data_IF_199836747137
#
_entry.id   IF_199836747137
#
_cell.length_a   1.000
_cell.length_b   1.000
_cell.length_c   1.000
_cell.angle_alpha   90.00
_cell.angle_beta   90.00
_cell.angle_gamma   90.00
#
_symmetry.space_group_name_H-M   'P 1'
#
loop_
_entity.id
_entity.type
_entity.pdbx_description
1 polymer ?
#
# COMPACT_ATOMS: atom_id res chain seq x y z
N UNK A 1 18.27 -43.02 2.82
CA UNK A 1 17.26 -42.57 0.94
C UNK A 1 17.98 -41.09 1.58
N UNK A 2 19.14 -41.32 0.23
CA UNK A 2 19.54 -40.11 -0.05
C UNK A 2 18.65 -39.00 -0.84
N UNK A 3 18.18 -37.99 -0.51
CA UNK A 3 17.70 -36.58 -1.30
C UNK A 3 18.85 -36.31 -2.06
N UNK A 4 19.46 -36.37 -2.84
CA UNK A 4 19.94 -36.45 -4.02
C UNK A 4 20.01 -36.73 -5.37
N UNK A 5 18.79 -36.25 -6.06
CA UNK A 5 18.22 -36.78 -7.17
C UNK A 5 18.06 -35.27 -8.12
N UNK A 6 19.30 -35.18 -9.38
CA UNK A 6 19.74 -34.35 -9.84
C UNK A 6 18.76 -33.10 -10.83
N UNK A 7 17.27 -34.02 -10.93
CA UNK A 7 16.16 -33.19 -11.55
C UNK A 7 15.95 -32.30 -10.36
N UNK A 8 15.98 -32.05 -8.88
CA UNK A 8 15.43 -31.04 -8.19
C UNK A 8 16.30 -30.10 -8.41
N UNK A 9 17.96 -30.81 -8.42
CA UNK A 9 18.43 -29.28 -8.20
C UNK A 9 18.36 -28.39 -9.66
N UNK A 10 18.19 -29.21 -10.75
CA UNK A 10 17.79 -28.24 -12.50
C UNK A 10 16.29 -27.50 -11.89
N UNK A 11 15.25 -28.20 -11.23
CA UNK A 11 13.66 -27.79 -11.32
C UNK A 11 13.81 -26.03 -10.49
N UNK A 12 15.11 -26.44 -9.52
CA UNK A 12 15.22 -25.29 -8.29
C UNK A 12 16.33 -24.12 -9.33
N UNK A 13 17.08 -24.18 -10.16
CA UNK A 13 17.67 -23.46 -11.05
C UNK A 13 17.38 -23.43 -11.83
N UNK A 14 16.44 -23.76 -12.28
CA UNK A 14 15.32 -23.42 -13.89
C UNK A 14 14.47 -22.29 -12.95
N UNK A 15 14.05 -22.23 -11.58
CA UNK A 15 12.84 -21.46 -10.86
C UNK A 15 13.65 -20.43 -10.87
N UNK A 16 14.71 -20.70 -10.14
CA UNK A 16 15.76 -19.45 -9.91
C UNK A 16 16.30 -18.41 -10.84
N UNK A 17 16.70 -19.21 -12.17
CA UNK A 17 16.87 -17.99 -13.39
C UNK A 17 15.72 -17.66 -14.26
N UNK A 18 14.44 -18.40 -13.84
CA UNK A 18 13.33 -17.35 -14.37
C UNK A 18 13.00 -16.35 -12.84
N UNK A 19 13.14 -16.55 -11.82
CA UNK A 19 13.00 -15.39 -10.96
C UNK A 19 13.62 -14.31 -11.24
N UNK A 20 14.90 -14.54 -11.52
CA UNK A 20 15.69 -13.35 -12.36
C UNK A 20 15.46 -13.06 -13.62
N UNK A 21 14.82 -13.47 -14.42
CA UNK A 21 14.02 -13.19 -15.42
C UNK A 21 12.42 -12.36 -15.35
N UNK A 22 12.13 -12.52 -14.29
CA UNK A 22 10.96 -12.20 -13.77
C UNK A 22 11.03 -10.89 -13.54
N UNK A 23 12.29 -11.17 -12.34
CA UNK A 23 13.07 -9.85 -11.75
C UNK A 23 13.19 -8.30 -12.99
N UNK A 24 13.68 -8.70 -14.29
CA UNK A 24 14.67 -8.18 -15.10
C UNK A 24 12.93 -7.32 -15.64
N UNK A 25 12.20 -8.20 -16.05
CA UNK A 25 10.54 -7.97 -16.43
C UNK A 25 9.38 -7.11 -16.08
N UNK A 26 9.75 -7.20 -14.41
CA UNK A 26 9.00 -6.65 -13.04
C UNK A 26 9.45 -5.69 -13.05
N UNK A 27 10.42 -5.62 -12.58
CA UNK A 27 11.44 -3.84 -12.40
C UNK A 27 10.97 -3.30 -11.58
N UNK A 28 9.99 -1.83 -11.73
CA UNK A 28 9.51 -1.07 -10.62
C UNK A 28 8.34 -1.65 -10.03
N UNK A 29 7.42 -2.87 -10.87
CA UNK A 29 5.94 -3.28 -10.61
C UNK A 29 6.26 -4.36 -9.38
N UNK A 30 7.43 -4.84 -9.71
CA UNK A 30 7.81 -6.08 -8.22
C UNK A 30 7.00 -5.71 -6.69
N UNK A 31 5.83 -5.94 -6.67
CA UNK A 31 5.60 -5.44 -4.67
C UNK A 31 6.14 -6.28 -4.01
N UNK A 32 6.56 -7.24 -4.17
CA UNK A 32 7.68 -8.52 -3.12
C UNK A 32 8.24 -9.36 -3.95
N UNK A 33 9.10 -9.37 -2.93
CA UNK A 33 9.48 -10.98 -3.32
C UNK A 33 10.50 -11.46 -2.06
N UNK A 34 9.83 -12.72 -1.91
CA UNK A 34 10.08 -13.79 -0.68
C UNK A 34 8.81 -14.60 -0.52
N UNK A 35 8.21 -14.89 1.17
CA UNK A 35 7.13 -15.81 1.79
C UNK A 35 6.11 -14.23 2.68
N UNK A 36 7.20 -13.65 2.39
CA UNK A 36 6.77 -12.45 3.92
C UNK A 36 5.76 -11.50 3.13
N UNK A 37 4.35 -11.45 3.50
CA UNK A 37 3.79 -10.53 2.61
C UNK A 37 3.44 -9.72 2.99
N UNK A 38 3.24 -8.33 1.76
CA UNK A 38 3.39 -6.80 1.96
C UNK A 38 3.02 -6.18 3.05
N UNK A 39 1.86 -6.76 4.10
CA UNK A 39 1.76 -6.01 5.93
C UNK A 39 2.73 -6.76 6.25
N UNK A 40 3.58 -7.48 6.60
CA UNK A 40 4.48 -8.03 7.54
C UNK A 40 5.76 -7.52 7.24
N UNK A 41 6.35 -7.22 5.80
CA UNK A 41 6.75 -6.25 5.75
C UNK A 41 7.29 -4.45 6.41
N UNK A 42 5.90 -3.98 6.19
CA UNK A 42 5.37 -2.76 6.61
C UNK A 42 5.79 -2.66 8.08
N UNK A 43 4.52 -3.76 8.49
CA UNK A 43 4.93 -3.69 10.44
C UNK A 43 6.14 -4.11 10.60
N UNK A 44 7.36 -5.09 10.18
CA UNK A 44 8.58 -4.78 10.47
C UNK A 44 9.19 -3.29 10.71
N UNK A 45 9.40 -2.65 9.00
CA UNK A 45 9.99 -1.50 8.74
C UNK A 45 9.28 -0.50 9.71
N UNK A 46 8.04 -0.27 9.91
CA UNK A 46 7.26 0.56 10.81
C UNK A 46 8.16 0.57 12.39
N UNK A 47 8.07 -1.02 12.81
CA UNK A 47 8.70 -1.27 14.57
C UNK A 47 10.40 -1.22 14.04
N UNK A 48 11.49 -1.27 12.62
CA UNK A 48 12.45 -0.88 13.17
C UNK A 48 12.97 0.83 13.03
N UNK A 49 11.73 1.38 12.66
CA UNK A 49 12.05 3.20 12.63
C UNK A 49 11.11 3.95 13.65
N UNK A 50 10.37 3.07 14.66
CA UNK A 50 9.90 3.31 15.60
C UNK A 50 8.65 4.09 15.61
N UNK A 51 7.92 4.29 14.02
CA UNK A 51 7.14 4.78 14.01
C UNK A 51 5.79 3.82 14.04
N UNK A 52 4.95 4.90 14.43
CA UNK A 52 3.39 4.47 14.57
C UNK A 52 2.45 4.94 13.58
N UNK A 53 1.62 3.88 12.87
CA UNK A 53 0.71 4.26 12.22
C UNK A 53 -0.82 4.67 12.40
N UNK A 54 -1.47 5.48 11.96
CA UNK A 54 -2.94 5.74 12.26
C UNK A 54 -3.64 5.40 10.75
N UNK A 55 -4.73 4.96 10.85
CA UNK A 55 -5.69 4.75 9.59
C UNK A 55 -6.76 5.33 9.43
N UNK A 56 -7.44 5.77 8.21
CA UNK A 56 -8.86 6.08 7.85
C UNK A 56 -9.50 5.64 6.53
N UNK A 57 -10.29 4.60 6.73
CA UNK A 57 -11.17 4.07 5.53
C UNK A 57 -12.30 4.18 5.34
N UNK A 58 -12.38 4.11 3.92
CA UNK A 58 -13.85 4.77 3.84
C UNK A 58 -14.26 3.43 2.51
N UNK A 59 -13.29 3.50 1.40
CA UNK A 59 -13.78 2.72 0.14
C UNK A 59 -13.06 1.38 0.44
N UNK A 60 -12.09 1.05 1.35
CA UNK A 60 -11.53 -0.37 1.69
C UNK A 60 -12.06 -1.06 2.95
N UNK A 61 -12.86 0.04 3.81
CA UNK A 61 -14.06 -0.40 4.94
C UNK A 61 -13.24 -1.43 5.55
N UNK A 62 -12.18 -0.99 6.53
CA UNK A 62 -11.51 -1.67 7.62
C UNK A 62 -10.31 -2.69 6.51
N UNK A 63 -10.60 -3.15 5.54
CA UNK A 63 -9.71 -4.14 4.73
C UNK A 63 -8.12 -4.42 5.61
N UNK A 64 -7.47 -2.59 5.40
CA UNK A 64 -6.14 -2.44 5.62
C UNK A 64 -6.03 -2.29 7.07
N UNK A 65 -6.77 -2.11 8.14
CA UNK A 65 -6.02 -2.54 9.64
C UNK A 65 -6.41 -3.96 9.21
N UNK A 66 -7.71 -4.61 9.31
CA UNK A 66 -7.08 -6.47 9.07
C UNK A 66 -6.03 -6.87 8.66
N UNK A 67 -5.45 -6.21 7.45
CA UNK A 67 -4.33 -6.75 7.23
C UNK A 67 -3.25 -6.51 7.96
N UNK A 68 -3.14 -5.34 8.28
CA UNK A 68 -1.97 -4.50 9.07
C UNK A 68 -1.56 -5.00 10.87
N UNK A 69 -2.81 -5.44 11.09
CA UNK A 69 -3.12 -5.97 12.86
C UNK A 69 -2.77 -7.52 12.34
N UNK A 70 -3.32 -8.25 11.45
CA UNK A 70 -2.56 -9.16 11.47
C UNK A 70 -0.89 -9.87 11.10
N UNK A 71 -0.49 -8.67 10.61
CA UNK A 71 0.81 -8.48 11.10
C UNK A 71 1.50 -7.54 11.99
N UNK A 72 0.56 -7.74 13.26
CA UNK A 72 1.43 -6.74 14.47
C UNK A 72 2.06 -5.70 14.12
N UNK A 73 1.63 -5.09 12.79
CA UNK A 73 1.85 -3.30 12.72
C UNK A 73 1.40 -2.53 14.25
N UNK A 74 2.22 -1.48 14.30
CA UNK A 74 2.07 -0.58 15.63
C UNK A 74 0.78 0.67 15.27
N UNK A 75 -0.67 0.01 14.85
CA UNK A 75 -1.72 0.96 14.65
C UNK A 75 -1.78 1.25 16.20
N UNK A 76 -2.29 3.09 15.78
CA UNK A 76 -2.90 3.65 17.26
C UNK A 76 -4.37 3.72 17.09
N UNK A 77 -4.42 4.18 15.96
CA UNK A 77 -6.17 4.05 15.69
C UNK A 77 -6.14 3.64 14.64
N UNK A 78 -7.53 3.23 13.91
CA UNK A 78 -7.86 2.53 12.81
C UNK A 78 -9.62 3.10 12.63
N UNK A 79 -10.11 4.50 12.03
CA UNK A 79 -11.48 4.24 12.16
C UNK A 79 -11.72 3.78 10.28
N UNK A 80 -13.13 3.51 10.37
CA UNK A 80 -13.52 3.07 9.12
C UNK A 80 -14.90 4.73 8.87
N UNK A 81 -15.12 5.30 8.02
CA UNK A 81 -15.77 6.24 7.80
C UNK A 81 -16.49 6.51 6.92
N UNK A 82 -17.56 7.05 7.09
CA UNK A 82 -18.69 7.34 5.79
C UNK A 82 -17.83 7.57 4.45
N UNK A 83 -18.12 7.41 3.20
CA UNK A 83 -17.93 7.92 2.23
C UNK A 83 -18.88 9.21 1.97
N UNK A 84 -17.48 10.09 1.75
CA UNK A 84 -18.07 11.50 1.38
C UNK A 84 -17.34 12.01 0.37
N UNK A 85 -18.03 13.03 -0.31
CA UNK A 85 -17.22 13.82 -1.52
C UNK A 85 -15.88 14.72 -1.17
N UNK A 86 -14.41 14.74 -1.12
CA UNK A 86 -13.63 15.12 -0.62
C UNK A 86 -12.79 15.52 -2.47
N UNK A 87 -12.19 16.68 -2.02
CA UNK A 87 -10.95 17.02 -2.66
C UNK A 87 -10.13 17.01 -2.30
N UNK A 88 -8.62 16.20 -3.20
CA UNK A 88 -7.46 15.83 -2.87
C UNK A 88 -6.91 16.86 -1.59
N UNK A 89 -7.25 18.12 -1.68
CA UNK A 89 -6.98 18.95 -0.74
C UNK A 89 -6.87 18.69 0.59
N UNK A 90 -8.77 18.81 0.49
CA UNK A 90 -8.96 18.52 2.08
C UNK A 90 -9.27 16.73 2.19
N UNK A 91 -8.75 15.62 1.50
CA UNK A 91 -8.19 14.52 1.95
C UNK A 91 -6.71 14.74 2.80
N UNK A 92 -5.79 15.58 1.67
CA UNK A 92 -4.94 15.50 2.13
C UNK A 92 -4.55 16.93 3.79
N UNK A 93 -5.55 17.50 4.17
CA UNK A 93 -5.60 18.22 5.16
C UNK A 93 -6.25 16.60 6.71
N UNK A 94 -7.50 16.40 6.29
CA UNK A 94 -7.57 15.53 7.43
C UNK A 94 -6.80 14.48 7.43
N UNK A 95 -5.79 13.92 6.82
CA UNK A 95 -5.56 12.77 7.09
C UNK A 95 -3.82 13.43 8.07
N UNK A 96 -3.44 14.43 7.29
CA UNK A 96 -2.64 15.62 7.92
C UNK A 96 -3.26 15.82 9.69
N UNK A 97 -3.93 16.31 9.96
CA UNK A 97 -4.90 16.67 11.32
C UNK A 97 -4.91 15.66 12.20
N UNK A 98 -5.21 14.07 11.48
CA UNK A 98 -5.55 12.93 12.00
C UNK A 98 -4.34 12.53 12.75
N UNK A 99 -3.01 12.92 11.67
CA UNK A 99 -1.62 12.26 12.28
C UNK A 99 -1.65 12.73 13.61
N UNK A 100 -1.91 14.01 13.04
CA UNK A 100 -1.29 14.85 14.47
C UNK A 100 -2.56 14.43 15.98
N UNK A 101 -3.97 14.32 15.65
CA UNK A 101 -4.86 14.41 16.69
C UNK A 101 -4.29 13.27 17.39
N UNK A 102 -4.34 11.80 16.71
CA UNK A 102 -3.60 10.46 16.83
C UNK A 102 -2.25 10.54 17.39
N UNK A 103 -1.38 11.16 17.82
CA UNK A 103 -0.31 11.62 17.79
C UNK A 103 0.49 10.16 17.30
N UNK A 104 0.48 10.05 15.74
CA UNK A 104 1.07 9.08 15.06
C UNK A 104 2.11 9.30 14.41
N UNK A 105 3.27 8.72 14.39
CA UNK A 105 4.21 8.86 13.18
C UNK A 105 3.54 9.21 11.95
N UNK A 106 2.90 8.21 11.96
CA UNK A 106 2.13 8.57 10.12
C UNK A 106 0.95 8.33 10.23
N UNK A 107 0.05 9.33 8.85
CA UNK A 107 -1.20 8.57 8.55
C UNK A 107 -1.56 8.05 7.22
N UNK A 108 -2.32 7.25 6.97
CA UNK A 108 -2.76 6.68 5.70
C UNK A 108 -4.27 6.93 5.52
N UNK A 109 -5.14 7.27 4.33
CA UNK A 109 -6.36 7.08 4.07
C UNK A 109 -6.46 7.00 2.66
N UNK A 110 -7.70 6.14 2.75
CA UNK A 110 -8.12 5.30 1.63
C UNK A 110 -9.48 6.30 1.14
N UNK A 111 -9.93 7.52 0.73
CA UNK A 111 -10.90 8.13 0.74
C UNK A 111 -12.09 7.34 -0.01
N UNK A 112 -13.10 8.09 0.00
CA UNK A 112 -14.07 7.51 -0.95
C UNK A 112 -14.29 7.16 -2.45
N UNK A 113 -14.83 6.45 -3.05
CA UNK A 113 -14.91 6.36 -4.76
C UNK A 113 -15.93 7.44 -4.87
N UNK A 114 -15.15 8.39 -5.77
CA UNK A 114 -15.79 9.15 -5.97
C UNK A 114 -16.26 8.97 -7.90
N UNK A 115 -17.36 8.65 -8.60
CA UNK A 115 -17.25 7.85 -9.76
C UNK A 115 -16.20 7.15 -10.62
N UNK A 116 -15.20 7.29 -11.13
CA UNK A 116 -13.88 6.16 -11.49
C UNK A 116 -12.87 6.61 -10.47
N UNK A 117 -12.70 7.90 -9.68
CA UNK A 117 -11.26 8.21 -9.15
C UNK A 117 -11.74 7.73 -7.35
N UNK A 118 -10.64 8.08 -7.00
CA UNK A 118 -10.36 7.36 -5.18
C UNK A 118 -8.83 8.06 -4.92
N UNK A 119 -9.11 8.70 -3.61
CA UNK A 119 -7.96 9.69 -3.24
C UNK A 119 -7.03 8.53 -2.19
N UNK A 120 -6.19 8.09 -2.24
CA UNK A 120 -4.69 7.84 -1.57
C UNK A 120 -4.05 9.30 -0.93
N UNK A 121 -3.38 9.05 0.27
CA UNK A 121 -3.07 10.16 1.61
C UNK A 121 -2.34 9.42 2.39
N UNK A 122 -1.04 10.02 2.01
CA UNK A 122 -0.01 9.32 3.21
C UNK A 122 0.67 10.62 3.89
N UNK A 123 0.30 10.96 4.91
CA UNK A 123 1.35 12.24 5.74
C UNK A 123 2.18 11.50 6.77
N UNK A 124 3.13 12.43 6.85
CA UNK A 124 4.28 11.91 7.12
C UNK A 124 5.20 13.09 7.91
N UNK A 125 5.88 12.76 8.83
CA UNK A 125 6.62 14.53 9.10
C UNK A 125 7.22 14.63 8.36
N UNK A 126 7.76 14.59 7.18
CA UNK A 126 8.73 15.32 6.16
C UNK A 126 7.64 15.85 5.26
N UNK A 127 6.06 15.55 5.29
CA UNK A 127 5.38 16.31 4.53
C UNK A 127 3.96 15.15 4.20
N UNK A 128 3.24 16.01 3.84
CA UNK A 128 1.80 14.79 3.35
C UNK A 128 1.98 14.75 1.61
N UNK A 129 1.65 13.36 1.14
CA UNK A 129 2.02 13.29 -0.44
C UNK A 129 0.04 12.56 -0.33
N UNK A 130 -0.50 13.11 -1.74
CA UNK A 130 -1.84 12.28 -2.15
C UNK A 130 -2.00 12.20 -3.33
N UNK A 131 -2.32 11.33 -3.96
CA UNK A 131 -2.61 10.79 -4.96
C UNK A 131 -4.29 10.49 -5.30
N UNK A 132 -4.45 11.19 -6.61
CA UNK A 132 -5.64 10.80 -6.85
C UNK A 132 -5.49 9.82 -8.01
N UNK A 133 -6.35 8.74 -7.91
CA UNK A 133 -6.20 7.78 -8.99
C UNK A 133 -7.91 7.33 -9.97
N UNK A 134 -7.25 7.61 -10.99
CA UNK A 134 -8.74 6.58 -11.86
C UNK A 134 -8.85 5.27 -12.08
N UNK A 135 -9.80 4.72 -11.04
CA UNK A 135 -10.06 3.11 -11.41
C UNK A 135 -10.52 2.28 -12.76
N UNK A 136 -9.63 2.23 -13.25
CA UNK A 136 -9.55 0.96 -14.51
C UNK A 136 -10.39 -0.01 -14.62
N UNK A 137 -10.76 -0.46 -13.10
CA UNK A 137 -10.91 -1.83 -12.74
C UNK A 137 -12.83 -1.96 -12.47
N UNK A 138 -13.57 -0.89 -13.11
CA UNK A 138 -15.08 -0.92 -12.74
C UNK A 138 -15.74 -2.05 -13.24
N UNK A 139 -15.48 -3.22 -14.10
CA UNK A 139 -15.78 -4.39 -14.29
C UNK A 139 -15.56 -5.16 -13.56
N UNK A 140 -14.94 -5.54 -12.32
CA UNK A 140 -14.55 -5.79 -11.10
C UNK A 140 -15.64 -6.16 -9.81
N UNK A 141 -15.80 -6.80 -9.49
CA UNK A 141 -16.68 -7.20 -8.33
C UNK A 141 -16.22 -5.90 -6.86
N UNK A 142 -16.78 -5.73 -6.04
CA UNK A 142 -16.52 -4.75 -5.14
C UNK A 142 -15.14 -5.09 -4.23
N UNK A 143 -15.26 -6.31 -3.62
CA UNK A 143 -14.09 -6.97 -3.25
C UNK A 143 -12.57 -7.16 -3.65
N UNK A 144 -12.76 -7.22 -5.22
CA UNK A 144 -11.43 -7.26 -5.62
C UNK A 144 -10.96 -5.79 -6.15
N UNK A 145 -11.55 -4.90 -6.08
CA UNK A 145 -11.46 -3.51 -6.10
C UNK A 145 -11.00 -2.60 -4.99
N UNK A 146 -11.59 -3.19 -3.58
CA UNK A 146 -10.92 -3.15 -2.56
C UNK A 146 -10.07 -3.51 -2.17
N UNK A 147 -9.26 -4.81 -2.58
CA UNK A 147 -8.66 -5.64 -2.57
C UNK A 147 -7.35 -4.52 -3.72
N UNK A 148 -7.30 -4.16 -4.15
CA UNK A 148 -6.21 -3.72 -5.32
C UNK A 148 -6.39 -2.21 -4.61
N UNK A 149 -7.21 -1.41 -4.26
CA UNK A 149 -7.11 -0.34 -3.07
C UNK A 149 -6.22 -0.40 -2.20
N UNK A 150 -6.48 -1.68 -1.16
CA UNK A 150 -6.06 -2.01 -0.49
C UNK A 150 -4.00 -1.97 -0.57
N UNK A 151 -4.13 -2.78 -1.54
CA UNK A 151 -2.56 -3.19 -1.95
C UNK A 151 -1.99 -1.82 -2.63
N UNK A 152 -2.65 -1.03 -3.13
CA UNK A 152 -2.33 0.60 -3.67
C UNK A 152 -1.97 1.11 -2.59
N UNK A 153 -2.57 1.68 -1.45
CA UNK A 153 -2.03 1.95 -0.01
C UNK A 153 -1.31 1.55 0.79
N UNK A 154 -1.04 -0.02 0.89
CA UNK A 154 0.34 -0.57 1.29
C UNK A 154 1.59 -0.41 0.53
N UNK A 155 1.51 -0.51 -0.76
CA UNK A 155 2.66 -0.19 -1.59
C UNK A 155 2.97 1.08 -1.55
N UNK A 156 1.95 2.48 -1.59
CA UNK A 156 2.66 4.00 -1.40
C UNK A 156 3.53 3.76 -0.17
N UNK A 157 3.16 3.20 1.11
CA UNK A 157 3.48 3.17 2.47
C UNK A 157 4.49 2.52 2.12
N UNK A 158 4.76 1.95 1.83
CA UNK A 158 6.09 0.56 1.65
C UNK A 158 7.24 1.82 0.80
N UNK A 159 6.41 2.07 -0.11
CA UNK A 159 7.49 2.58 -1.15
C UNK A 159 8.40 3.94 -0.05
N UNK A 160 7.36 4.81 0.49
CA UNK A 160 7.52 5.87 1.53
C UNK A 160 8.77 5.60 2.70
N UNK A 161 8.26 4.50 3.76
CA UNK A 161 9.35 3.22 4.49
C UNK A 161 10.77 2.95 3.87
N UNK A 162 11.00 2.54 2.48
CA UNK A 162 12.54 2.40 1.79
C UNK A 162 12.74 3.26 1.35
N UNK A 163 12.45 4.57 1.36
CA UNK A 163 12.88 5.81 0.71
C UNK A 163 12.81 5.99 -0.81
N UNK A 164 11.60 5.26 -1.11
CA UNK A 164 11.01 5.33 -2.68
C UNK A 164 10.45 6.64 -3.07
N UNK A 165 10.22 6.85 -4.03
CA UNK A 165 9.12 7.85 -4.67
C UNK A 165 7.70 7.32 -4.59
N UNK A 166 6.71 8.21 -3.91
CA UNK A 166 5.42 7.29 -3.35
C UNK A 166 4.67 7.34 -4.51
N UNK A 167 4.71 8.74 -5.77
CA UNK A 167 4.19 8.17 -6.87
C UNK A 167 4.94 7.52 -7.23
N UNK A 168 4.70 6.14 -7.74
CA UNK A 168 5.49 5.27 -8.90
C UNK A 168 4.52 5.22 -10.31
N UNK A 169 5.13 5.17 -11.47
CA UNK A 169 4.73 4.45 -12.20
C UNK A 169 4.22 3.12 -12.26
N UNK A 170 3.39 2.94 -12.15
CA UNK A 170 2.72 1.77 -12.43
C UNK A 170 1.77 1.56 -13.94
N UNK A 171 2.03 0.86 -14.39
CA UNK A 171 1.30 0.80 -16.17
C UNK A 171 -0.28 0.04 -15.95
N UNK A 172 -0.57 0.32 -14.42
CA UNK A 172 -2.14 -0.12 -14.59
C UNK A 172 -2.96 1.14 -13.50
N UNK A 173 -2.05 1.88 -13.05
CA UNK A 173 -2.57 2.61 -12.33
C UNK A 173 -2.34 4.38 -12.83
N UNK A 174 -3.48 4.47 -13.09
CA UNK A 174 -3.50 5.95 -13.78
C UNK A 174 -3.82 7.20 -12.88
N UNK A 175 -2.50 7.75 -12.05
CA UNK A 175 -2.33 8.72 -11.38
C UNK A 175 -2.63 10.40 -12.12
N UNK A 176 -3.80 10.78 -11.26
CA UNK A 176 -4.42 11.63 -12.52
C UNK A 176 -4.27 12.80 -11.57
N UNK A 177 -3.83 13.33 -10.62
CA UNK A 177 -3.34 14.55 -9.75
C UNK A 177 -2.41 13.87 -8.22
N UNK A 178 -1.49 14.38 -8.54
CA UNK A 178 -0.28 14.21 -7.27
C UNK A 178 -0.21 15.68 -6.40
N UNK A 179 -0.17 15.68 -5.06
CA UNK A 179 -0.68 16.74 -4.27
C UNK A 179 0.51 16.48 -3.27
N UNK A 180 1.87 17.16 -2.91
CA UNK A 180 2.76 16.93 -1.68
C UNK A 180 2.96 18.53 -1.18
N UNK A 181 2.59 18.20 0.20
CA UNK A 181 2.71 19.35 1.23
C UNK A 181 3.29 19.15 2.26
#
# INVERSE_FOLDING_TARGET
MSLNSPALLNSATRCWRYGQKCKKVAGENLIFEGTEGLPAQIARRLQERQLSLTLSEQFTSGLLSLQLSRASAPLLASEVVPAQEETLAQSARWTSERRVKHFAGLALAVCGQEADYLNFVLSTPEGTHALRVKLSVTRYSLPVRQEVCAMMALNMLRRWLNGQPVAGDHGWINVVETLSI
#
